data_IF_081280296979
#
_entry.id   IF_081280296979
#
_cell.length_a   1.000
_cell.length_b   1.000
_cell.length_c   1.000
_cell.angle_alpha   90.00
_cell.angle_beta   90.00
_cell.angle_gamma   90.00
#
_symmetry.space_group_name_H-M   'P 1'
#
loop_
_entity.id
_entity.type
_entity.pdbx_description
1 polymer ?
#
# COMPACT_ATOMS: atom_id res chain seq x y z
N UNK A 1 22.36 11.17 1.89
CA UNK A 1 21.04 11.88 1.78
C UNK A 1 20.81 11.99 3.27
N UNK A 2 19.90 12.91 4.24
CA UNK A 2 19.65 12.99 5.07
C UNK A 2 18.41 12.90 4.97
N UNK A 3 17.15 12.57 5.56
CA UNK A 3 15.41 12.27 5.44
C UNK A 3 15.13 13.18 6.70
N UNK A 4 14.19 13.83 6.17
CA UNK A 4 12.94 14.20 6.91
C UNK A 4 12.09 13.23 7.00
N UNK A 5 11.59 12.63 7.86
CA UNK A 5 10.28 11.86 8.07
C UNK A 5 9.09 12.13 9.11
N UNK A 6 7.86 11.99 8.70
CA UNK A 6 6.76 12.83 8.75
C UNK A 6 5.94 10.86 9.83
N UNK A 7 5.87 11.40 10.91
CA UNK A 7 5.33 9.77 11.78
C UNK A 7 3.64 10.38 11.84
N UNK A 8 2.46 8.93 11.26
CA UNK A 8 0.70 9.68 11.57
C UNK A 8 0.09 8.66 11.90
N UNK A 9 0.22 8.63 13.37
CA UNK A 9 -0.60 7.55 14.39
C UNK A 9 -1.34 8.33 15.24
N UNK A 10 -2.68 8.13 15.53
CA UNK A 10 -3.31 8.84 16.31
C UNK A 10 -2.92 8.03 17.55
N UNK A 11 -2.56 6.49 18.01
CA UNK A 11 -1.84 6.12 19.74
C UNK A 11 -0.64 6.79 19.69
N UNK A 12 -0.42 6.80 20.82
CA UNK A 12 0.93 7.81 21.17
C UNK A 12 1.73 7.06 21.38
N UNK A 13 1.97 5.70 21.73
CA UNK A 13 2.54 4.49 21.64
C UNK A 13 3.43 4.05 20.33
N UNK A 14 2.47 3.93 19.41
CA UNK A 14 2.86 3.59 18.46
C UNK A 14 3.87 4.37 17.27
N UNK A 15 3.87 5.63 17.78
CA UNK A 15 4.34 6.70 17.01
C UNK A 15 5.54 6.53 17.55
N UNK A 16 5.87 6.41 19.28
CA UNK A 16 6.80 6.59 19.88
C UNK A 16 7.67 5.19 19.80
N UNK A 17 6.96 4.26 19.03
CA UNK A 17 7.63 2.79 18.43
C UNK A 17 8.73 3.10 17.20
N UNK A 18 7.90 3.94 16.36
CA UNK A 18 8.27 4.06 14.97
C UNK A 18 9.47 4.88 15.24
N UNK A 19 9.23 6.21 16.01
CA UNK A 19 10.47 6.93 16.13
C UNK A 19 11.81 6.42 16.56
N UNK A 20 11.57 4.99 17.79
CA UNK A 20 12.44 4.76 18.06
C UNK A 20 13.37 3.53 16.83
N UNK A 21 12.48 2.96 16.48
CA UNK A 21 13.04 2.23 14.74
C UNK A 21 14.10 3.54 13.88
N UNK A 22 13.03 4.51 13.53
CA UNK A 22 13.57 5.67 12.88
C UNK A 22 14.80 6.38 13.63
N UNK A 23 14.71 6.33 14.74
CA UNK A 23 16.39 6.91 15.59
C UNK A 23 17.66 6.12 15.38
N UNK A 24 17.14 4.93 14.97
CA UNK A 24 19.12 3.40 14.31
C UNK A 24 18.88 4.03 13.16
N UNK A 25 18.28 4.37 12.14
CA UNK A 25 18.66 4.30 10.72
C UNK A 25 19.26 6.10 10.48
N UNK A 26 20.92 5.72 10.11
CA UNK A 26 21.81 6.85 10.12
C UNK A 26 21.28 7.39 9.15
N UNK A 27 20.22 7.87 8.20
CA UNK A 27 20.07 8.33 6.93
C UNK A 27 18.74 9.45 7.48
N UNK A 28 18.02 9.55 8.82
CA UNK A 28 17.38 9.95 9.59
C UNK A 28 17.84 11.46 9.94
N UNK A 29 17.58 12.48 9.80
CA UNK A 29 17.61 13.62 9.84
C UNK A 29 16.64 14.37 10.99
N UNK A 30 15.63 13.98 10.92
CA UNK A 30 14.37 14.31 11.65
C UNK A 30 13.02 13.91 11.16
N UNK A 31 12.18 13.64 12.24
CA UNK A 31 11.46 13.13 12.63
C UNK A 31 10.42 14.12 13.21
N UNK A 32 9.17 14.34 12.30
CA UNK A 32 7.86 15.15 12.75
C UNK A 32 6.73 14.13 12.84
N UNK A 33 5.86 14.33 14.37
CA UNK A 33 4.49 13.79 14.35
C UNK A 33 3.13 14.31 14.01
N UNK A 34 2.45 13.62 13.25
CA UNK A 34 0.80 13.92 13.48
C UNK A 34 -0.05 12.92 13.90
N UNK A 35 -0.96 13.16 14.93
CA UNK A 35 -1.86 12.79 15.45
C UNK A 35 -3.32 12.35 15.05
N UNK A 36 -3.19 12.86 13.95
CA UNK A 36 -4.63 12.32 12.89
C UNK A 36 -4.69 12.81 11.58
N UNK A 37 -4.92 12.84 10.82
CA UNK A 37 -4.92 13.19 9.17
C UNK A 37 -5.30 14.33 8.86
N UNK A 38 -5.92 14.94 9.95
CA UNK A 38 -6.26 16.73 9.86
C UNK A 38 -4.54 17.28 9.83
N UNK A 39 -3.63 17.09 11.00
CA UNK A 39 -2.35 17.42 11.10
C UNK A 39 -1.63 16.94 10.42
N UNK A 40 -1.79 15.70 9.59
CA UNK A 40 -0.94 14.88 8.61
C UNK A 40 -0.56 16.01 7.08
N UNK A 41 -1.75 16.68 6.62
CA UNK A 41 -2.36 17.03 5.71
C UNK A 41 -1.49 18.37 6.18
N UNK A 42 -1.70 19.02 6.92
CA UNK A 42 -0.67 20.46 7.26
C UNK A 42 0.92 20.53 7.48
N UNK A 43 1.44 19.22 8.20
CA UNK A 43 2.70 19.06 8.28
C UNK A 43 3.15 18.47 6.85
N UNK A 44 2.70 17.78 6.09
CA UNK A 44 3.04 17.67 4.78
C UNK A 44 2.94 18.34 3.96
N UNK A 45 2.07 19.65 3.80
CA UNK A 45 2.14 21.13 2.93
C UNK A 45 3.45 22.06 3.19
N UNK A 46 3.08 22.14 4.76
CA UNK A 46 4.19 23.06 5.31
C UNK A 46 5.81 22.42 5.08
N UNK A 47 6.10 21.06 5.80
CA UNK A 47 7.36 20.92 5.81
C UNK A 47 7.80 19.71 4.98
N UNK A 48 7.18 19.04 3.61
CA UNK A 48 7.28 18.18 1.89
C UNK A 48 8.50 17.13 3.28
N UNK A 49 7.64 16.48 4.15
CA UNK A 49 8.92 15.26 3.81
C UNK A 49 8.87 14.40 3.21
N UNK A 50 10.55 13.95 3.15
CA UNK A 50 10.74 13.11 2.51
C UNK A 50 9.92 10.94 2.29
N UNK A 51 9.79 10.95 3.21
CA UNK A 51 8.91 10.06 3.87
C UNK A 51 7.75 10.28 4.75
N UNK A 52 6.78 9.53 4.25
CA UNK A 52 5.45 9.41 5.29
C UNK A 52 5.28 7.84 5.82
N UNK A 53 5.35 8.23 7.33
CA UNK A 53 4.57 6.68 8.21
C UNK A 53 3.47 6.77 8.14
N UNK A 54 2.44 6.28 7.44
CA UNK A 54 0.92 6.58 7.90
C UNK A 54 0.20 5.44 8.52
N UNK A 55 -0.56 5.42 9.38
CA UNK A 55 -1.74 4.83 9.96
C UNK A 55 -2.57 4.82 8.83
N UNK A 56 -3.34 3.74 8.39
CA UNK A 56 -4.71 3.93 7.79
C UNK A 56 -5.99 4.03 8.76
N UNK A 57 -5.94 3.51 10.08
CA UNK A 57 -7.25 3.91 11.06
C UNK A 57 -6.88 4.64 11.95
N UNK A 58 -7.32 5.91 11.41
CA UNK A 58 -7.26 7.05 12.34
C UNK A 58 -8.84 7.70 12.77
N UNK A 59 -9.42 8.34 13.67
CA UNK A 59 -10.66 8.63 14.04
C UNK A 59 -10.78 9.88 12.96
N UNK A 60 -11.99 10.07 12.37
CA UNK A 60 -12.23 10.73 11.45
C UNK A 60 -11.63 11.08 10.01
N UNK A 61 -10.98 10.68 10.18
CA UNK A 61 -9.96 10.74 8.60
C UNK A 61 -9.22 9.93 8.86
N UNK A 62 -9.44 8.84 7.80
CA UNK A 62 -8.04 7.33 7.89
C UNK A 62 -6.62 7.95 6.98
N UNK A 63 -6.14 7.15 6.47
CA UNK A 63 -4.64 7.59 5.93
C UNK A 63 -4.71 7.60 4.56
N UNK A 64 -5.94 7.06 3.81
CA UNK A 64 -6.17 6.69 2.50
C UNK A 64 -6.88 8.45 2.07
N UNK A 65 -7.63 8.89 2.89
CA UNK A 65 -8.20 10.28 2.70
C UNK A 65 -7.09 11.17 2.71
N UNK A 66 -6.28 11.25 3.69
CA UNK A 66 -5.05 11.50 3.71
C UNK A 66 -4.27 11.84 2.53
N UNK A 67 -3.66 10.44 1.75
CA UNK A 67 -3.02 10.70 0.12
C UNK A 67 -4.15 11.59 -1.24
N UNK A 68 -5.60 11.19 -0.80
CA UNK A 68 -6.19 11.76 -1.51
C UNK A 68 -6.75 13.06 -1.59
N UNK A 69 -6.44 13.70 -0.08
CA UNK A 69 -6.56 15.41 0.49
C UNK A 69 -5.10 15.95 -0.14
N UNK A 70 -4.13 15.18 -0.15
CA UNK A 70 -3.15 16.09 -0.74
C UNK A 70 -3.43 15.87 -2.08
N UNK A 71 -3.35 14.77 -2.85
CA UNK A 71 -3.31 14.57 -3.90
C UNK A 71 -1.73 14.00 -4.32
N UNK A 72 -2.05 12.57 -5.33
CA UNK A 72 -0.57 11.99 -5.83
C UNK A 72 0.71 13.15 -6.27
N UNK A 73 0.40 13.67 -6.78
CA UNK A 73 1.60 14.81 -7.68
C UNK A 73 2.01 15.21 -6.57
N UNK A 74 1.29 15.35 -4.95
CA UNK A 74 2.06 16.18 -3.99
C UNK A 74 2.31 15.02 -2.87
N UNK A 75 1.81 14.11 -2.70
CA UNK A 75 2.38 13.16 -1.37
C UNK A 75 3.27 12.83 -1.57
N UNK A 76 4.40 13.01 -0.58
CA UNK A 76 5.69 12.55 -0.77
C UNK A 76 5.58 10.88 -0.45
N UNK A 77 6.15 10.02 -0.74
CA UNK A 77 6.87 8.34 -0.37
C UNK A 77 6.00 8.14 0.76
N UNK A 78 5.02 6.80 0.78
CA UNK A 78 4.19 6.70 2.14
C UNK A 78 4.94 5.13 1.96
N UNK A 79 5.16 4.74 3.67
CA UNK A 79 4.57 3.33 3.96
C UNK A 79 3.40 3.59 5.15
N UNK A 80 2.49 2.78 4.68
CA UNK A 80 1.14 2.33 5.46
C UNK A 80 1.91 1.43 6.33
N UNK A 81 1.63 1.99 7.83
CA UNK A 81 1.91 0.90 9.42
C UNK A 81 0.11 1.12 9.97
N UNK A 82 -0.25 -0.28 10.16
CA UNK A 82 -1.66 -0.32 10.84
C UNK A 82 -1.86 -1.71 11.42
N UNK A 83 -2.78 -1.93 11.83
CA UNK A 83 -3.44 -2.93 12.42
C UNK A 83 -3.87 -3.99 11.60
N UNK A 84 -4.68 -3.79 10.62
CA UNK A 84 -5.03 -4.47 9.34
C UNK A 84 -4.28 -4.71 8.53
N UNK A 85 -4.39 -5.73 8.27
CA UNK A 85 -4.54 -6.52 7.01
C UNK A 85 -5.08 -6.31 5.64
N UNK A 86 -6.53 -6.14 5.32
CA UNK A 86 -7.02 -6.21 4.60
C UNK A 86 -7.40 -4.80 4.03
N UNK A 87 -6.77 -3.95 4.43
CA UNK A 87 -5.96 -2.94 3.55
C UNK A 87 -4.90 -2.95 2.43
N UNK A 88 -4.20 -4.12 2.76
CA UNK A 88 -3.15 -4.64 2.03
C UNK A 88 -3.03 -3.83 0.38
N UNK A 89 -4.58 -4.84 0.05
CA UNK A 89 -4.65 -3.82 -1.72
C UNK A 89 -4.52 -3.04 -1.91
N UNK A 90 -6.02 -1.82 -1.33
CA UNK A 90 -5.67 -0.39 -1.60
C UNK A 90 -4.59 0.20 -1.48
N UNK A 91 -3.23 -0.24 -0.31
CA UNK A 91 -2.16 0.65 0.13
C UNK A 91 -1.07 0.30 -1.77
N UNK A 92 -1.43 -1.12 -2.10
CA UNK A 92 -0.92 -1.18 -3.48
C UNK A 92 -1.38 -0.49 -4.85
N UNK A 93 -2.31 -0.18 -4.42
CA UNK A 93 -3.32 0.64 -5.64
C UNK A 93 -2.83 2.65 -5.61
N UNK A 94 -2.43 2.55 -3.81
CA UNK A 94 -1.92 3.90 -3.95
C UNK A 94 -0.50 3.77 -4.59
N UNK A 95 0.26 2.77 -4.84
CA UNK A 95 1.91 3.09 -5.27
C UNK A 95 2.50 3.32 -3.97
N UNK A 96 1.83 3.03 -2.60
CA UNK A 96 2.32 2.77 -1.14
C UNK A 96 3.99 1.79 -1.75
N UNK A 97 5.20 1.98 -0.93
CA UNK A 97 6.68 2.00 -1.05
C UNK A 97 6.61 0.64 -0.39
N UNK A 98 5.58 0.52 0.69
CA UNK A 98 5.51 -0.79 1.53
C UNK A 98 4.00 -0.07 2.36
N UNK A 99 3.95 -1.97 3.37
CA UNK A 99 2.67 -1.90 4.21
C UNK A 99 3.31 -2.73 4.98
N UNK A 100 3.04 -2.10 6.75
CA UNK A 100 3.58 -2.69 7.72
C UNK A 100 2.37 -2.86 8.25
N UNK A 101 2.47 -4.32 8.88
CA UNK A 101 1.34 -4.81 10.35
C UNK A 101 1.72 -4.41 11.58
N UNK A 102 1.32 -3.92 12.10
CA UNK A 102 1.76 -3.77 13.66
C UNK A 102 1.30 -5.08 14.37
N UNK A 103 2.08 -5.54 15.58
CA UNK A 103 3.47 -4.65 16.10
C UNK A 103 4.83 -5.02 14.78
N UNK A 104 5.04 -3.79 14.92
CA UNK A 104 6.24 -3.93 13.54
C UNK A 104 7.79 -3.90 14.59
N UNK A 105 7.94 -5.26 13.51
CA UNK A 105 9.37 -5.63 14.00
C UNK A 105 10.91 -4.75 13.43
N UNK A 106 11.67 -4.56 13.80
CA UNK A 106 12.99 -4.38 13.29
C UNK A 106 13.65 -4.76 12.37
N UNK A 107 13.04 -5.93 12.15
CA UNK A 107 13.85 -6.56 10.94
C UNK A 107 12.64 -5.84 9.58
N UNK A 108 11.42 -5.87 9.80
CA UNK A 108 10.36 -5.40 8.77
C UNK A 108 10.46 -4.49 8.75
N UNK A 109 10.69 -3.46 9.41
CA UNK A 109 10.62 -1.86 9.54
C UNK A 109 12.19 -1.67 8.51
N UNK A 110 13.51 -2.44 9.16
CA UNK A 110 14.47 -2.17 8.12
C UNK A 110 14.09 -2.38 6.39
N UNK A 111 13.88 -3.56 6.65
CA UNK A 111 13.41 -4.16 4.69
C UNK A 111 12.04 -2.88 3.75
N UNK A 112 11.16 -2.38 4.78
CA UNK A 112 10.39 -1.67 4.24
C UNK A 112 11.56 0.18 4.20
N UNK A 113 12.15 0.27 5.42
CA UNK A 113 13.14 1.45 4.98
C UNK A 113 14.06 1.62 4.17
N UNK A 114 14.85 0.10 3.73
CA UNK A 114 15.92 0.17 2.62
C UNK A 114 15.23 0.40 1.38
N UNK A 115 13.59 -0.06 0.78
CA UNK A 115 12.87 0.24 -0.57
C UNK A 115 12.56 1.40 -0.13
N UNK A 116 12.12 2.11 0.74
CA UNK A 116 11.83 3.65 1.18
C UNK A 116 13.23 4.65 0.18
N UNK A 117 14.31 3.81 0.63
CA UNK A 117 15.72 4.60 0.41
C UNK A 117 16.19 4.37 -1.20
N UNK A 118 16.28 3.32 -1.17
CA UNK A 118 15.86 2.86 -2.49
C UNK A 118 15.14 3.56 -3.89
N UNK A 119 13.76 3.70 -3.43
CA UNK A 119 12.82 4.55 -4.04
C UNK A 119 13.84 6.00 -4.57
N UNK A 120 14.08 6.69 -3.28
CA UNK A 120 14.13 8.12 -3.09
C UNK A 120 15.49 7.92 -3.96
N UNK A 121 16.07 7.30 -3.77
CA UNK A 121 17.84 7.66 -4.60
C UNK A 121 17.65 7.79 -6.13
N UNK A 122 16.50 6.63 -6.43
CA UNK A 122 16.30 6.23 -8.06
C UNK A 122 14.88 7.07 -9.18
N UNK A 123 14.49 8.01 -8.24
CA UNK A 123 13.33 8.50 -8.74
C UNK A 123 13.67 10.20 -8.74
N UNK A 124 14.10 10.57 -10.32
CA UNK A 124 13.56 11.80 -10.35
C UNK A 124 12.58 12.70 -9.97
N UNK A 125 12.42 13.69 -8.80
CA UNK A 125 11.15 13.98 -8.50
C UNK A 125 9.73 13.57 -9.70
N UNK A 126 10.01 14.25 -10.76
CA UNK A 126 9.01 13.95 -11.72
C UNK A 126 8.56 12.46 -12.57
N UNK A 127 9.12 11.20 -12.21
CA UNK A 127 8.94 10.09 -12.40
C UNK A 127 7.64 9.14 -11.12
N UNK A 128 8.31 9.65 -9.95
CA UNK A 128 7.35 9.14 -8.53
C UNK A 128 5.48 9.92 -9.44
N UNK A 129 5.60 11.22 -9.66
CA UNK A 129 4.47 11.60 -10.18
C UNK A 129 3.19 10.78 -10.67
N UNK A 130 4.04 10.66 -11.80
CA UNK A 130 3.49 9.77 -13.25
C UNK A 130 2.93 8.60 -12.97
N UNK A 131 3.54 7.66 -12.19
CA UNK A 131 3.05 6.25 -11.41
C UNK A 131 2.03 6.57 -10.47
N UNK A 132 2.18 7.75 -9.72
CA UNK A 132 0.34 8.05 -8.90
C UNK A 132 -0.55 8.23 -9.60
N UNK A 133 -0.06 9.20 -10.56
CA UNK A 133 -1.36 9.80 -11.55
C UNK A 133 -1.95 8.59 -12.15
N UNK A 134 -1.27 7.90 -13.00
CA UNK A 134 -1.82 6.37 -13.80
C UNK A 134 -2.58 5.49 -13.02
N UNK A 135 -2.12 5.42 -11.31
CA UNK A 135 -3.28 4.63 -10.18
C UNK A 135 -3.91 5.62 -9.71
N UNK A 136 -4.04 7.03 -9.94
CA UNK A 136 -5.28 7.52 -9.30
C UNK A 136 -6.42 7.27 -10.69
N UNK A 137 -5.83 7.53 -11.69
CA UNK A 137 -6.85 7.00 -12.97
C UNK A 137 -7.03 5.52 -13.25
N UNK A 138 -6.56 4.95 -12.60
CA UNK A 138 -7.18 3.29 -12.16
C UNK A 138 -8.15 3.27 -11.08
N UNK A 139 -8.02 4.36 -10.21
CA UNK A 139 -9.30 4.40 -8.80
C UNK A 139 -10.25 5.09 -9.57
N UNK A 140 -10.09 6.28 -10.30
CA UNK A 140 -11.33 7.31 -10.80
C UNK A 140 -12.20 6.68 -11.96
N UNK A 141 -11.30 6.15 -12.49
CA UNK A 141 -11.82 4.63 -13.49
C UNK A 141 -11.41 3.66 -12.90
N UNK A 142 -12.18 3.20 -11.97
CA UNK A 142 -12.22 1.60 -11.93
C UNK A 142 -11.85 0.35 -13.27
N UNK A 143 -10.74 -0.25 -13.38
CA UNK A 143 -10.45 -1.15 -14.66
C UNK A 143 -11.87 -1.93 -14.69
N UNK A 144 -11.94 -1.51 -16.16
CA UNK A 144 -13.63 -2.39 -16.18
C UNK A 144 -13.27 -3.71 -15.63
N UNK A 145 -14.75 -4.26 -15.99
CA UNK A 145 -15.42 -5.57 -14.69
C UNK A 145 -13.98 -6.83 -14.93
N UNK A 146 -13.47 -7.33 -14.43
CA UNK A 146 -12.70 -8.52 -14.86
C UNK A 146 -13.75 -9.24 -15.76
N UNK A 147 -13.12 -9.02 -16.66
CA UNK A 147 -14.16 -9.78 -18.33
C UNK A 147 -14.06 -11.39 -18.57
N UNK A 148 -12.51 -11.75 -17.69
CA UNK A 148 -12.58 -13.04 -18.04
C UNK A 148 -11.51 -13.83 -17.13
N UNK A 149 -11.24 -14.93 -16.35
CA UNK A 149 -9.80 -15.19 -15.37
C UNK A 149 -9.10 -16.03 -16.47
N UNK A 150 -7.69 -15.70 -16.69
CA UNK A 150 -7.01 -16.40 -16.86
C UNK A 150 -6.15 -17.19 -16.22
N UNK A 151 -6.49 -18.76 -16.41
CA UNK A 151 -5.84 -19.93 -16.36
C UNK A 151 -5.17 -20.35 -16.93
N UNK A 152 -3.96 -20.88 -15.69
CA UNK A 152 -2.71 -21.87 -16.02
C UNK A 152 -2.64 -23.29 -16.19
N UNK A 153 -3.01 -24.16 -16.87
CA UNK A 153 -3.04 -25.17 -16.81
C UNK A 153 -1.81 -26.12 -17.44
N UNK A 154 -0.81 -26.41 -17.04
CA UNK A 154 0.13 -26.74 -17.31
C UNK A 154 1.19 -25.47 -18.07
N UNK A 155 1.87 -25.49 -19.62
CA UNK A 155 1.95 -24.67 -20.57
C UNK A 155 0.90 -23.71 -21.44
N UNK A 156 -0.10 -24.40 -21.02
CA UNK A 156 -1.54 -23.35 -21.52
C UNK A 156 -2.06 -22.52 -20.76
N UNK A 157 -2.08 -21.55 -21.12
CA UNK A 157 -3.52 -20.34 -20.56
C UNK A 157 -4.68 -20.35 -21.05
N UNK A 158 -5.47 -20.81 -20.49
CA UNK A 158 -6.89 -20.28 -21.00
C UNK A 158 -7.82 -19.27 -20.45
N UNK A 159 -8.47 -18.82 -21.36
CA UNK A 159 -9.50 -17.31 -20.50
C UNK A 159 -10.75 -17.89 -20.38
N UNK A 160 -11.05 -17.92 -19.23
CA UNK A 160 -12.52 -17.95 -18.85
C UNK A 160 -13.55 -16.72 -19.13
N UNK A 161 -14.37 -16.38 -19.65
CA UNK A 161 -15.05 -15.09 -19.57
C UNK A 161 -15.89 -15.28 -17.74
N UNK A 162 -15.90 -14.15 -17.44
CA UNK A 162 -16.61 -13.97 -16.18
C UNK A 162 -18.06 -14.26 -16.28
N UNK A 163 -18.83 -14.16 -17.38
CA UNK A 163 -20.36 -14.13 -17.47
C UNK A 163 -20.42 -15.68 -17.58
N UNK A 164 -19.22 -16.77 -17.87
CA UNK A 164 -19.46 -18.05 -17.90
C UNK A 164 -19.08 -18.81 -16.67
N UNK A 165 -18.98 -17.57 -15.26
CA UNK A 165 -18.66 -18.66 -14.37
C UNK A 165 -20.34 -18.51 -13.59
N UNK A 166 -20.66 -19.80 -13.04
CA UNK A 166 -21.98 -20.18 -12.62
C UNK A 166 -21.35 -19.67 -11.08
N UNK A 167 -19.98 -20.34 -10.58
CA UNK A 167 -19.82 -20.09 -8.99
C UNK A 167 -18.41 -20.52 -8.63
N UNK A 168 -17.67 -20.39 -7.97
CA UNK A 168 -16.56 -20.18 -7.30
C UNK A 168 -16.36 -20.94 -6.17
N UNK A 169 -15.92 -22.11 -5.47
CA UNK A 169 -15.32 -22.71 -5.07
C UNK A 169 -14.15 -22.90 -4.15
N UNK A 170 -14.01 -22.31 -2.93
CA UNK A 170 -12.37 -22.30 -2.36
C UNK A 170 -12.33 -24.13 -1.73
N UNK A 171 -11.19 -24.54 -2.38
CA UNK A 171 -11.01 -25.93 -2.30
C UNK A 171 -9.26 -25.93 -1.94
N UNK A 172 -9.28 -26.43 -0.11
CA UNK A 172 -7.70 -26.49 0.17
C UNK A 172 -7.11 -24.87 -0.42
N UNK A 173 -5.84 -24.99 -0.73
CA UNK A 173 -5.10 -24.13 -1.43
C UNK A 173 -5.03 -23.20 -2.37
N UNK A 174 -6.46 -23.93 -3.38
CA UNK A 174 -7.16 -23.49 -5.06
C UNK A 174 -8.15 -23.32 -5.12
N UNK A 175 -8.79 -22.38 -5.82
CA UNK A 175 -9.92 -21.73 -5.84
C UNK A 175 -10.38 -22.95 -7.11
N UNK A 176 -11.78 -23.32 -7.10
CA UNK A 176 -12.42 -24.09 -8.41
C UNK A 176 -13.63 -22.90 -8.66
N UNK A 177 -13.50 -22.51 -10.34
CA UNK A 177 -14.52 -22.20 -11.04
C UNK A 177 -15.12 -22.75 -11.47
N UNK A 178 -16.33 -23.22 -11.67
CA UNK A 178 -17.54 -23.90 -11.89
C UNK A 178 -18.00 -23.17 -13.70
N UNK A 179 -18.05 -23.60 -14.92
CA UNK A 179 -18.56 -22.46 -15.86
C UNK A 179 -19.19 -23.55 -16.71
N UNK A 180 -20.59 -23.99 -16.75
CA UNK A 180 -21.20 -24.69 -16.94
C UNK A 180 -20.53 -26.24 -16.65
N UNK A 181 -20.53 -27.03 -17.87
CA UNK A 181 -20.04 -28.17 -17.39
C UNK A 181 -18.39 -28.68 -17.06
N UNK A 182 -17.57 -27.27 -17.25
CA UNK A 182 -16.17 -27.47 -17.51
C UNK A 182 -15.63 -27.03 -15.89
N UNK A 183 -14.78 -27.35 -15.21
CA UNK A 183 -14.22 -26.72 -13.82
C UNK A 183 -12.98 -26.78 -14.11
N UNK A 184 -12.21 -25.84 -13.79
CA UNK A 184 -11.20 -24.90 -13.86
C UNK A 184 -10.18 -24.67 -12.34
N UNK A 185 -9.63 -25.60 -12.23
CA UNK A 185 -8.79 -25.25 -10.71
C UNK A 185 -7.48 -23.81 -10.85
N UNK A 186 -7.96 -22.94 -10.18
CA UNK A 186 -6.67 -21.54 -10.58
C UNK A 186 -5.74 -21.80 -8.89
N UNK A 187 -4.53 -22.06 -8.88
CA UNK A 187 -3.85 -21.52 -7.93
C UNK A 187 -4.02 -20.31 -7.16
N UNK A 188 -4.44 -20.73 -5.60
CA UNK A 188 -4.94 -19.50 -5.12
C UNK A 188 -3.55 -19.30 -4.54
N UNK A 189 -2.83 -17.63 -4.75
CA UNK A 189 -1.95 -17.15 -3.62
C UNK A 189 -2.46 -16.55 -2.73
N UNK A 190 -3.36 -17.35 -2.32
CA UNK A 190 -3.91 -16.23 -0.79
C UNK A 190 -3.02 -16.97 -0.01
N UNK A 191 -2.22 -16.60 0.65
CA UNK A 191 -1.22 -16.99 1.49
C UNK A 191 -1.87 -16.18 3.10
N UNK A 192 -3.03 -17.37 4.10
CA UNK A 192 -3.14 -16.79 5.05
C UNK A 192 -2.45 -16.84 6.00
#
# INVERSE_FOLDING_TARGET
>A
MRLTVLVVDDEPLAREGLKRLLGRQPHVESVSEARNGREAVALIREQKPDLVLLDVQMPRTDGFAVVHTIGAERMPPVIFVTAHDQYAIRAFEIAAIDYLLKPVTEERFGLAFKRALARLRDVPREEGTRQVLAMLDAVANPPRQLERFAIRSGERTMFVPLDEVDWIEAFQNYVRLHAGVATHLLLSLIHI
#
